data_IF_375563326908
#
_entry.id   IF_375563326908
#
_cell.length_a   1.000
_cell.length_b   1.000
_cell.length_c   1.000
_cell.angle_alpha   90.00
_cell.angle_beta   90.00
_cell.angle_gamma   90.00
#
_symmetry.space_group_name_H-M   'P 1'
#
loop_
_entity.id
_entity.type
_entity.pdbx_description
1 polymer ?
#
# COMPACT_ATOMS: atom_id res chain seq x y z
N UNK A 1 8.81 19.97 0.21
CA UNK A 1 8.37 20.41 1.74
C UNK A 1 7.56 19.02 2.26
N UNK A 2 8.09 18.38 3.52
CA UNK A 2 6.94 16.79 4.03
C UNK A 2 6.23 17.45 4.96
N UNK A 3 4.91 18.20 4.68
CA UNK A 3 4.55 18.86 5.78
C UNK A 3 3.38 17.82 6.85
N UNK A 4 3.69 17.26 7.74
CA UNK A 4 2.85 17.05 8.91
C UNK A 4 2.97 18.18 9.80
N UNK A 5 2.31 18.78 10.65
CA UNK A 5 2.41 19.24 11.88
C UNK A 5 1.27 18.16 12.92
N UNK A 6 1.29 16.54 12.55
CA UNK A 6 0.86 15.83 12.80
C UNK A 6 1.69 14.98 14.07
N UNK A 7 1.41 15.24 15.50
CA UNK A 7 2.19 14.61 16.21
C UNK A 7 2.11 13.00 15.82
N UNK A 8 3.12 11.82 15.72
CA UNK A 8 3.42 11.06 15.76
C UNK A 8 3.06 9.79 17.12
N UNK A 9 2.49 10.60 17.75
CA UNK A 9 2.07 10.05 18.86
C UNK A 9 0.38 9.85 18.44
N UNK A 10 -0.21 10.50 18.06
CA UNK A 10 -1.65 10.76 18.13
C UNK A 10 -1.66 9.37 16.41
N UNK A 11 -0.85 9.58 15.69
CA UNK A 11 -0.81 8.26 14.69
C UNK A 11 -0.62 6.93 15.29
N UNK A 12 0.21 7.00 16.06
CA UNK A 12 0.26 5.99 16.64
C UNK A 12 -0.83 5.20 17.53
N UNK A 13 -1.80 5.56 17.79
CA UNK A 13 -3.20 5.25 18.58
C UNK A 13 -3.87 5.22 17.34
N UNK A 14 -4.18 5.97 16.35
CA UNK A 14 -4.88 5.40 15.36
C UNK A 14 -4.64 4.22 14.69
N UNK A 15 -3.28 3.60 14.46
CA UNK A 15 -2.60 2.65 14.29
C UNK A 15 -3.19 1.79 14.90
N UNK A 16 -2.97 2.00 16.23
CA UNK A 16 -3.31 0.38 17.13
C UNK A 16 -4.80 0.12 16.83
N UNK A 17 -6.11 1.30 16.97
CA UNK A 17 -7.03 1.63 16.37
C UNK A 17 -7.48 0.35 15.41
N UNK A 18 -7.06 0.80 14.29
CA UNK A 18 -6.77 0.57 12.83
C UNK A 18 -6.56 -1.37 13.11
N UNK A 19 -5.30 -1.70 13.82
CA UNK A 19 -5.13 -2.66 13.63
C UNK A 19 -6.11 -3.67 14.86
N UNK A 20 -6.76 -3.16 15.81
CA UNK A 20 -7.51 -3.96 17.08
C UNK A 20 -9.02 -3.79 16.05
N UNK A 21 -9.39 -3.40 14.97
CA UNK A 21 -10.41 -3.37 14.14
C UNK A 21 -10.21 -4.56 13.24
N UNK A 22 -9.41 -4.62 12.55
CA UNK A 22 -8.56 -5.92 11.73
C UNK A 22 -8.91 -7.23 12.48
N UNK A 23 -8.48 -7.40 14.14
CA UNK A 23 -8.00 -8.42 14.57
C UNK A 23 -9.73 -8.56 15.04
N UNK A 24 -10.48 -7.75 15.05
CA UNK A 24 -12.08 -8.53 15.74
C UNK A 24 -12.72 -8.45 14.43
N UNK A 25 -12.18 -8.11 13.33
CA UNK A 25 -12.73 -8.40 12.04
C UNK A 25 -12.72 -9.90 11.72
N UNK A 26 -11.45 -10.83 12.37
CA UNK A 26 -10.76 -11.90 11.56
C UNK A 26 -11.21 -12.51 12.89
N UNK A 27 -12.36 -12.15 13.80
CA UNK A 27 -12.34 -13.19 15.24
C UNK A 27 -11.22 -13.63 15.77
N UNK A 28 -9.97 -12.48 15.99
CA UNK A 28 -9.10 -12.65 16.51
C UNK A 28 -8.11 -13.62 16.14
N UNK A 29 -8.16 -14.28 15.20
CA UNK A 29 -7.04 -14.96 14.23
C UNK A 29 -6.01 -14.23 13.81
N UNK A 30 -6.06 -12.70 13.55
CA UNK A 30 -4.96 -12.21 12.94
C UNK A 30 -4.44 -11.25 14.03
N UNK A 31 -3.50 -11.34 14.74
CA UNK A 31 -2.75 -10.63 15.75
C UNK A 31 -1.39 -9.52 15.36
N UNK A 32 -1.67 -8.35 15.96
CA UNK A 32 -0.67 -7.46 15.63
C UNK A 32 0.35 -7.27 17.32
N UNK A 33 1.53 -7.56 17.06
CA UNK A 33 2.19 -7.45 18.34
C UNK A 33 2.12 -6.06 18.42
N UNK A 34 3.37 -5.91 19.67
CA UNK A 34 3.61 -3.80 20.03
C UNK A 34 4.69 -3.86 19.08
N UNK A 35 4.63 -2.43 18.86
CA UNK A 35 5.52 -1.77 18.03
C UNK A 35 5.93 -0.27 18.30
N UNK A 36 7.14 -0.14 17.70
CA UNK A 36 7.60 1.61 18.26
C UNK A 36 6.85 2.55 17.39
N UNK A 37 6.87 3.89 18.34
CA UNK A 37 6.37 5.01 17.69
C UNK A 37 7.08 5.05 15.69
N UNK A 38 6.22 5.89 15.43
CA UNK A 38 6.18 5.32 13.68
C UNK A 38 7.63 6.64 13.58
N UNK A 39 8.46 6.20 12.93
CA UNK A 39 9.59 7.45 12.76
C UNK A 39 9.98 8.07 11.63
N UNK A 40 9.99 9.27 11.50
CA UNK A 40 9.99 10.16 9.96
C UNK A 40 11.31 9.29 9.74
N UNK A 41 11.14 9.63 8.20
CA UNK A 41 11.93 8.72 6.71
C UNK A 41 12.41 10.00 5.93
N UNK A 42 12.67 11.16 6.52
CA UNK A 42 13.25 12.32 6.02
C UNK A 42 13.69 11.82 4.43
N UNK A 43 14.86 11.06 4.45
CA UNK A 43 16.03 10.79 3.62
C UNK A 43 15.31 9.58 2.08
N UNK A 44 14.25 9.04 2.77
CA UNK A 44 13.59 7.98 2.42
C UNK A 44 12.05 7.99 1.30
N UNK A 45 11.73 7.24 0.67
CA UNK A 45 10.85 7.09 -0.45
C UNK A 45 8.97 7.75 0.03
N UNK A 46 9.35 7.73 1.08
CA UNK A 46 7.95 7.72 1.93
C UNK A 46 8.41 8.61 3.13
N UNK A 47 7.08 8.91 3.81
CA UNK A 47 7.30 10.16 5.26
C UNK A 47 7.63 9.83 6.23
N UNK A 48 7.25 8.56 6.71
CA UNK A 48 7.21 7.96 7.80
C UNK A 48 7.22 6.43 8.17
N UNK A 49 7.41 5.72 8.65
CA UNK A 49 7.38 4.09 9.59
C UNK A 49 7.25 3.88 10.61
N UNK A 50 6.61 2.41 10.73
CA UNK A 50 7.20 1.16 11.91
C UNK A 50 6.97 -0.30 11.08
N UNK A 51 7.33 -0.79 12.31
CA UNK A 51 7.50 -2.35 11.81
C UNK A 51 6.70 -2.84 13.05
N UNK A 52 5.24 -3.89 12.54
CA UNK A 52 4.58 -4.42 13.51
C UNK A 52 4.33 -6.07 13.30
N UNK A 53 4.64 -7.27 14.14
CA UNK A 53 4.62 -8.27 13.58
C UNK A 53 3.97 -8.77 13.58
N UNK A 54 3.27 -9.61 13.16
CA UNK A 54 2.27 -9.96 12.89
C UNK A 54 1.80 -11.84 13.15
N UNK A 55 0.67 -12.15 13.55
CA UNK A 55 0.19 -13.77 13.91
C UNK A 55 -1.00 -13.99 13.67
N UNK A 56 -1.43 -15.09 13.39
CA UNK A 56 -2.06 -15.98 12.17
C UNK A 56 -2.71 -17.29 13.40
N UNK A 57 -3.90 -17.35 14.34
CA UNK A 57 -3.78 -18.52 15.27
C UNK A 57 -2.75 -18.72 16.23
N UNK A 58 -1.91 -17.53 16.65
CA UNK A 58 -0.85 -17.67 17.43
C UNK A 58 0.37 -17.65 16.84
N UNK A 59 0.56 -18.32 15.52
CA UNK A 59 1.64 -18.09 14.66
C UNK A 59 2.17 -17.00 14.27
N UNK A 60 3.39 -17.05 14.24
CA UNK A 60 4.08 -15.61 13.58
C UNK A 60 4.05 -16.11 12.35
N UNK A 61 3.35 -14.81 10.98
CA UNK A 61 3.27 -14.88 10.23
C UNK A 61 4.44 -14.14 9.08
N UNK A 62 5.20 -13.10 9.48
CA UNK A 62 6.16 -12.00 8.88
C UNK A 62 5.31 -10.58 9.83
N UNK A 63 6.58 -9.55 9.59
CA UNK A 63 6.57 -8.35 9.69
C UNK A 63 5.92 -7.60 8.80
N UNK A 64 4.63 -6.98 9.16
CA UNK A 64 4.20 -6.09 8.28
C UNK A 64 4.86 -4.17 8.82
N UNK A 65 4.91 -3.46 7.61
CA UNK A 65 5.57 -2.02 7.50
C UNK A 65 4.15 -1.28 7.46
N UNK A 66 4.53 -0.74 8.48
CA UNK A 66 3.08 0.62 8.24
C UNK A 66 3.99 1.94 8.02
N UNK A 67 3.32 2.26 6.47
CA UNK A 67 3.98 3.34 5.82
C UNK A 67 3.16 4.26 6.01
N UNK A 68 3.81 5.84 6.10
CA UNK A 68 3.22 6.85 6.28
C UNK A 68 3.23 7.72 5.02
N UNK A 69 2.65 7.81 4.44
CA UNK A 69 2.37 8.40 2.97
C UNK A 69 2.02 10.36 2.43
N UNK A 70 2.62 11.22 2.59
CA UNK A 70 2.32 12.58 2.46
C UNK A 70 1.83 12.09 0.81
N UNK A 71 1.58 13.49 0.13
CA UNK A 71 1.21 13.92 -1.28
C UNK A 71 2.86 13.54 -2.17
N UNK A 72 2.25 12.85 -2.77
CA UNK A 72 3.49 12.57 -3.97
C UNK A 72 4.73 11.31 -3.28
N UNK A 73 4.68 11.02 -2.22
CA UNK A 73 5.00 9.65 -1.95
C UNK A 73 4.98 8.36 -2.46
N UNK A 74 6.15 7.70 -2.43
CA UNK A 74 6.01 6.46 -2.83
C UNK A 74 7.36 5.38 -2.38
N UNK A 75 7.02 3.98 -2.76
CA UNK A 75 8.15 2.92 -2.07
C UNK A 75 9.09 2.49 -2.68
N UNK A 76 9.37 3.41 -4.33
CA UNK A 76 10.04 2.81 -5.29
C UNK A 76 11.64 3.14 -4.78
N UNK A 77 12.43 2.89 -5.79
CA UNK A 77 14.04 3.28 -5.81
C UNK A 77 14.54 2.63 -7.25
N UNK A 78 15.70 3.30 -7.49
CA UNK A 78 16.18 3.08 -8.68
C UNK A 78 17.38 1.96 -9.03
N UNK A 79 17.84 1.25 -7.21
CA UNK A 79 18.69 0.34 -7.09
C UNK A 79 18.57 -0.78 -8.11
N UNK A 80 17.50 -1.34 -8.71
CA UNK A 80 17.50 -2.14 -9.85
C UNK A 80 17.39 -1.66 -10.96
N UNK A 81 17.59 -0.56 -11.64
CA UNK A 81 17.57 0.07 -12.40
C UNK A 81 18.13 1.18 -13.30
N UNK A 82 18.30 1.47 -14.33
CA UNK A 82 19.02 2.56 -15.00
C UNK A 82 17.91 3.58 -14.50
N UNK A 83 17.73 5.04 -14.62
CA UNK A 83 16.98 6.04 -14.58
C UNK A 83 16.93 6.61 -15.94
N UNK A 84 18.09 6.36 -16.64
CA UNK A 84 17.61 6.66 -17.91
C UNK A 84 17.22 6.09 -19.13
N UNK A 85 17.12 4.66 -18.43
CA UNK A 85 16.09 4.34 -19.02
C UNK A 85 14.37 3.93 -19.15
N UNK A 86 14.10 4.84 -17.85
CA UNK A 86 12.94 4.81 -17.72
C UNK A 86 11.59 6.16 -18.20
N UNK A 87 11.07 6.06 -19.08
CA UNK A 87 9.92 7.22 -19.26
C UNK A 87 8.70 7.56 -17.74
N UNK A 88 8.81 8.29 -17.62
CA UNK A 88 8.12 8.47 -16.39
C UNK A 88 6.75 9.19 -16.84
N UNK A 89 6.77 9.15 -17.84
CA UNK A 89 5.27 9.29 -18.90
C UNK A 89 4.76 10.97 -17.94
N UNK A 90 3.47 10.73 -17.65
CA UNK A 90 2.51 11.54 -16.69
C UNK A 90 2.80 11.85 -15.52
N UNK A 91 4.28 10.87 -14.83
CA UNK A 91 4.04 11.18 -13.27
C UNK A 91 5.86 12.42 -13.52
N UNK A 92 6.21 13.08 -14.90
CA UNK A 92 6.90 13.70 -14.84
C UNK A 92 6.27 15.39 -14.04
N UNK A 93 6.43 15.44 -12.88
CA UNK A 93 5.67 16.51 -12.67
C UNK A 93 7.17 16.94 -11.08
N UNK A 94 7.10 18.28 -11.13
CA UNK A 94 8.53 19.07 -10.36
C UNK A 94 7.59 18.40 -8.87
N UNK A 95 6.54 17.57 -8.22
CA UNK A 95 6.24 17.17 -6.94
C UNK A 95 6.46 15.84 -6.49
N UNK A 96 7.33 14.97 -7.92
CA UNK A 96 7.23 13.43 -7.22
C UNK A 96 8.72 13.48 -7.11
N UNK A 97 9.35 12.87 -6.17
CA UNK A 97 10.72 12.30 -6.11
C UNK A 97 10.55 10.82 -7.59
N UNK A 98 11.20 11.14 -8.46
CA UNK A 98 11.17 10.13 -9.37
C UNK A 98 11.93 8.89 -9.04
N UNK A 99 12.87 9.07 -8.54
CA UNK A 99 13.60 7.80 -7.67
C UNK A 99 12.00 6.72 -6.85
N UNK A 100 11.40 7.30 -5.77
CA UNK A 100 10.56 6.57 -5.10
C UNK A 100 9.00 6.04 -5.94
N UNK A 101 9.52 5.75 -7.50
CA UNK A 101 7.97 5.41 -8.58
C UNK A 101 8.64 4.67 -8.74
N UNK A 102 10.05 4.16 -9.19
CA UNK A 102 10.84 2.87 -9.70
C UNK A 102 9.97 1.68 -8.99
N UNK A 103 9.53 0.68 -9.52
CA UNK A 103 9.22 -0.80 -9.00
C UNK A 103 10.66 -0.93 -8.70
N UNK A 104 11.04 -1.45 -7.53
CA UNK A 104 12.78 -2.61 -7.15
C UNK A 104 11.75 -4.02 -7.69
N UNK A 105 13.34 -4.75 -8.12
CA UNK A 105 12.54 -6.66 -7.49
C UNK A 105 12.78 -6.98 -6.51
N UNK A 106 11.79 -7.56 -5.98
CA UNK A 106 12.07 -8.31 -4.53
C UNK A 106 12.07 -9.74 -4.78
N UNK A 107 12.94 -10.19 -4.80
CA UNK A 107 13.05 -11.90 -4.62
C UNK A 107 12.35 -12.37 -3.41
N UNK A 108 11.82 -13.79 -3.43
CA UNK A 108 11.36 -14.84 -2.67
C UNK A 108 9.68 -14.27 -2.00
N UNK A 109 9.60 -12.73 -2.79
CA UNK A 109 8.05 -12.37 -2.11
C UNK A 109 7.15 -12.63 -2.89
N UNK A 110 6.36 -13.51 -2.65
CA UNK A 110 5.00 -14.19 -3.57
C UNK A 110 4.04 -13.15 -3.91
N UNK A 111 3.69 -12.17 -2.63
CA UNK A 111 2.57 -11.10 -3.15
C UNK A 111 3.23 -10.13 -1.56
N UNK A 112 2.70 -9.48 -1.41
CA UNK A 112 2.40 -8.27 -0.54
C UNK A 112 0.78 -8.32 0.01
N UNK A 113 0.32 -8.31 1.13
CA UNK A 113 -1.32 -8.12 2.18
C UNK A 113 -0.47 -6.91 1.76
N UNK A 114 -1.90 -5.96 1.63
CA UNK A 114 -2.15 -4.24 1.75
C UNK A 114 -3.50 -4.40 2.38
N UNK A 115 -2.93 -3.19 3.70
CA UNK A 115 -4.09 -3.68 4.99
C UNK A 115 -3.98 -1.58 4.72
N UNK A 116 -5.13 -1.36 4.14
CA UNK A 116 -5.68 0.41 4.22
C UNK A 116 -6.09 0.57 6.23
N UNK A 117 -4.84 1.44 7.03
CA UNK A 117 -5.58 1.75 7.77
C UNK A 117 -6.21 3.02 7.94
N UNK A 118 -6.04 4.22 7.93
CA UNK A 118 -6.43 5.57 7.71
C UNK A 118 -6.15 6.20 6.79
N UNK A 119 -6.12 7.71 6.54
CA UNK A 119 -6.08 8.57 6.50
C UNK A 119 -6.91 9.69 7.92
N UNK A 120 -5.76 11.08 7.42
CA UNK A 120 -6.02 11.97 9.13
C UNK A 120 -5.17 13.03 8.21
N UNK A 121 -6.18 14.19 8.23
CA UNK A 121 -5.91 15.93 7.69
C UNK A 121 -4.81 16.40 8.86
N UNK A 122 -4.79 17.44 8.73
CA UNK A 122 -3.82 18.46 9.90
C UNK A 122 -4.61 18.57 10.82
N UNK A 123 -5.85 18.91 10.68
CA UNK A 123 -6.71 19.46 12.11
C UNK A 123 -7.29 17.76 12.54
N UNK A 124 -6.63 17.19 12.52
CA UNK A 124 -7.24 15.56 13.12
C UNK A 124 -8.46 15.13 12.72
N UNK A 125 -8.95 15.23 11.71
CA UNK A 125 -10.25 14.64 11.08
C UNK A 125 -9.53 13.50 10.34
N UNK A 126 -9.73 12.48 10.60
CA UNK A 126 -9.75 11.15 10.48
C UNK A 126 -10.66 9.75 9.88
N UNK A 127 -10.57 9.32 8.79
CA UNK A 127 -11.11 8.19 8.48
C UNK A 127 -10.40 6.89 8.45
N UNK A 128 -10.81 5.86 9.69
CA UNK A 128 -10.28 4.55 9.48
C UNK A 128 -10.91 3.67 8.24
N UNK A 129 -9.75 3.11 7.89
CA UNK A 129 -9.76 1.70 6.68
C UNK A 129 -9.63 2.33 5.06
N UNK A 130 -9.39 3.69 5.40
CA UNK A 130 -9.73 4.53 4.25
C UNK A 130 -8.16 4.87 3.99
N UNK A 131 -7.56 4.32 2.48
CA UNK A 131 -5.92 4.65 2.11
C UNK A 131 -6.50 4.10 1.05
N UNK A 132 -5.94 5.19 0.10
CA UNK A 132 -6.10 4.66 -1.08
C UNK A 132 -4.95 5.12 -2.39
N UNK A 133 -4.27 4.05 -2.53
CA UNK A 133 -2.58 4.23 -3.24
C UNK A 133 -2.61 3.69 -5.21
N UNK A 134 -2.30 3.82 -5.38
CA UNK A 134 -1.86 3.60 -7.02
C UNK A 134 -0.82 2.92 -7.01
N UNK A 135 -0.88 1.74 -7.55
CA UNK A 135 0.43 0.62 -7.71
C UNK A 135 0.87 0.62 -9.02
N UNK A 136 2.52 0.64 -9.01
CA UNK A 136 3.21 1.08 -10.21
C UNK A 136 3.48 0.17 -10.70
N UNK A 137 3.40 -0.14 -12.19
CA UNK A 137 4.42 -1.62 -12.98
C UNK A 137 5.51 -0.26 -14.26
N UNK A 138 6.45 -1.38 -14.79
CA UNK A 138 7.54 -0.73 -15.14
C UNK A 138 6.81 -1.82 -16.56
N UNK A 139 6.34 -1.18 -17.45
CA UNK A 139 5.84 -1.41 -18.85
C UNK A 139 7.39 -1.35 -20.14
N UNK A 140 7.61 -2.88 -20.37
CA UNK A 140 8.84 -2.81 -21.33
C UNK A 140 8.25 -2.21 -22.92
N UNK A 141 9.47 -1.05 -23.61
CA UNK A 141 8.83 -0.48 -24.57
C UNK A 141 9.63 -0.92 -26.22
N UNK A 142 10.59 -1.59 -26.12
CA UNK A 142 11.63 -1.59 -26.79
C UNK A 142 12.88 -2.16 -26.11
N UNK A 143 13.86 -2.63 -26.85
CA UNK A 143 15.37 -2.66 -25.96
C UNK A 143 15.93 -2.39 -25.17
N UNK A 144 15.45 -2.09 -24.14
CA UNK A 144 16.09 -1.50 -22.81
C UNK A 144 15.57 0.02 -22.17
N UNK A 145 14.24 0.02 -23.36
CA UNK A 145 13.04 0.81 -22.31
C UNK A 145 12.15 0.82 -21.51
N UNK A 146 12.09 1.40 -20.72
CA UNK A 146 10.33 1.17 -19.89
C UNK A 146 9.78 2.69 -19.74
N UNK A 147 8.43 2.10 -19.45
CA UNK A 147 7.35 3.15 -19.02
C UNK A 147 6.99 2.65 -17.50
N UNK A 148 6.65 3.86 -16.85
CA UNK A 148 5.79 3.36 -15.38
C UNK A 148 4.66 3.76 -15.79
N UNK A 149 3.60 2.83 -15.77
CA UNK A 149 2.08 2.72 -15.78
C UNK A 149 1.70 2.45 -14.84
N UNK A 150 0.67 3.03 -14.35
CA UNK A 150 -0.57 2.80 -13.20
C UNK A 150 -0.78 1.66 -13.72
N UNK A 151 -0.91 0.59 -12.82
CA UNK A 151 -1.49 -0.82 -12.71
C UNK A 151 -3.17 -0.67 -12.04
N UNK A 152 -3.16 -0.35 -10.87
CA UNK A 152 -4.43 -0.53 -10.25
C UNK A 152 -4.56 0.10 -9.28
N UNK A 153 -5.86 0.52 -8.15
CA UNK A 153 -5.73 1.32 -7.02
C UNK A 153 -5.99 0.12 -6.20
N UNK A 154 -4.93 0.72 -5.10
CA UNK A 154 -5.09 -0.24 -3.93
C UNK A 154 -6.45 0.75 -2.58
N UNK A 155 -7.05 0.04 -2.32
CA UNK A 155 -7.90 0.52 -1.39
C UNK A 155 -9.35 0.63 -2.56
N UNK A 156 -10.45 1.59 -1.75
CA UNK A 156 -11.69 2.18 -2.16
C UNK A 156 -11.56 2.48 -3.77
N UNK A 157 -12.68 2.15 -4.53
CA UNK A 157 -12.67 2.90 -5.58
C UNK A 157 -13.05 4.43 -5.61
N UNK A 158 -13.49 4.99 -6.71
CA UNK A 158 -13.36 6.53 -6.52
C UNK A 158 -14.65 6.70 -6.06
N UNK A 159 -16.01 5.98 -6.68
CA UNK A 159 -17.54 5.98 -5.82
C UNK A 159 -17.60 5.38 -4.48
N UNK A 160 -16.67 4.70 -4.22
CA UNK A 160 -17.08 4.65 -2.82
C UNK A 160 -16.48 5.41 -1.78
N UNK A 161 -15.05 5.90 -2.37
CA UNK A 161 -14.15 7.03 -1.82
C UNK A 161 -15.42 8.33 -1.56
N UNK A 162 -15.92 8.82 -2.79
CA UNK A 162 -17.26 9.92 -2.83
C UNK A 162 -17.87 10.00 -1.74
N UNK A 163 -18.15 9.05 -1.37
CA UNK A 163 -19.71 8.22 -0.66
C UNK A 163 -19.03 8.06 0.77
N UNK A 164 -17.86 7.63 1.38
CA UNK A 164 -17.34 7.75 2.62
C UNK A 164 -16.96 9.32 2.88
N UNK A 165 -16.12 10.01 2.04
CA UNK A 165 -16.25 11.69 1.82
C UNK A 165 -17.29 12.46 2.32
N UNK A 166 -18.53 12.18 1.61
CA UNK A 166 -19.73 12.77 2.03
C UNK A 166 -20.60 11.86 3.45
N UNK A 167 -19.72 11.60 4.34
CA UNK A 167 -20.80 10.94 5.52
C UNK A 167 -21.20 9.53 4.96
N UNK A 168 -20.95 9.19 4.07
CA UNK A 168 -20.95 6.93 4.48
C UNK A 168 -20.55 6.51 5.57
N UNK A 169 -20.47 5.48 6.27
CA UNK A 169 -19.97 5.09 6.91
C UNK A 169 -18.44 4.53 6.69
N UNK A 170 -17.41 4.90 7.51
CA UNK A 170 -16.12 3.71 7.18
C UNK A 170 -16.01 2.48 6.56
N UNK A 171 -15.18 2.22 5.96
CA UNK A 171 -15.41 1.26 5.20
C UNK A 171 -14.58 0.02 6.31
N UNK A 172 -15.43 -1.29 6.10
CA UNK A 172 -14.89 -2.58 6.86
C UNK A 172 -13.85 -2.63 6.92
N UNK A 173 -12.42 -3.23 7.91
CA UNK A 173 -11.19 -3.55 6.86
C UNK A 173 -10.96 -4.64 6.10
N UNK A 174 -10.17 -4.23 5.40
CA UNK A 174 -10.31 -5.27 4.29
C UNK A 174 -8.78 -5.30 3.68
N UNK A 175 -8.05 -7.05 3.28
CA UNK A 175 -6.57 -6.76 3.05
C UNK A 175 -7.02 -6.92 1.60
N UNK A 176 -6.17 -6.26 0.82
CA UNK A 176 -6.13 -6.37 -0.51
C UNK A 176 -4.72 -6.87 -0.98
N UNK A 177 -4.66 -7.75 -2.29
CA UNK A 177 -2.98 -7.89 -2.70
C UNK A 177 -2.64 -7.72 -3.36
N UNK A 178 -0.92 -7.00 -4.03
CA UNK A 178 -0.64 -5.98 -4.55
C UNK A 178 0.12 -6.88 -5.72
N UNK A 179 0.24 -8.82 -5.87
CA UNK A 179 0.28 -9.59 -6.59
C UNK A 179 -0.86 -11.03 -6.49
N UNK A 180 -0.51 -11.25 -7.75
CA UNK A 180 -1.54 -12.67 -7.78
C UNK A 180 -0.88 -13.80 -8.63
N UNK A 181 -0.77 -14.80 -7.75
CA UNK A 181 -0.53 -16.07 -8.66
C UNK A 181 -1.71 -16.98 -9.25
N UNK A 182 -2.47 -16.95 -10.37
CA UNK A 182 -3.47 -17.66 -10.53
C UNK A 182 -3.04 -18.51 -11.31
N UNK A 183 -3.55 -19.91 -10.75
CA UNK A 183 -3.59 -20.97 -11.41
C UNK A 183 -2.22 -21.17 -12.23
N UNK A 184 -1.24 -21.02 -12.18
CA UNK A 184 0.13 -21.09 -12.69
C UNK A 184 0.36 -20.30 -14.09
N UNK A 185 -0.86 -19.62 -14.16
CA UNK A 185 -0.59 -18.51 -15.31
C UNK A 185 0.93 -17.57 -15.48
N UNK A 186 1.46 -17.76 -13.82
CA UNK A 186 2.83 -17.17 -13.28
C UNK A 186 2.15 -15.75 -12.43
N UNK A 187 3.58 -14.85 -12.12
CA UNK A 187 2.89 -13.95 -11.02
C UNK A 187 2.54 -12.61 -11.92
N UNK A 188 1.44 -12.21 -11.57
CA UNK A 188 0.78 -11.27 -12.02
C UNK A 188 0.88 -9.82 -11.41
N UNK A 189 0.84 -8.80 -11.51
CA UNK A 189 0.97 -7.73 -11.14
C UNK A 189 2.26 -8.17 -10.60
N UNK A 190 3.47 -7.56 -10.83
CA UNK A 190 4.78 -6.81 -9.84
C UNK A 190 4.62 -6.05 -10.14
N UNK A 191 4.00 -5.06 -9.08
CA UNK A 191 4.81 -3.83 -8.75
C UNK A 191 5.06 -3.80 -7.27
N UNK A 192 6.27 -2.90 -7.18
CA UNK A 192 7.01 -2.91 -5.98
C UNK A 192 7.30 -1.42 -5.45
N UNK A 193 6.70 -0.43 -6.53
CA UNK A 193 6.28 0.71 -6.12
C UNK A 193 4.90 1.03 -6.25
N UNK A 194 4.40 1.48 -4.59
CA UNK A 194 3.03 2.33 -4.90
C UNK A 194 3.30 3.31 -4.73
N UNK A 195 2.63 4.51 -4.85
CA UNK A 195 2.41 6.10 -4.23
C UNK A 195 1.41 6.51 -4.44
N UNK A 196 1.23 7.21 -3.41
CA UNK A 196 0.27 8.11 -3.10
C UNK A 196 -0.19 8.91 -4.53
N UNK A 197 -1.74 9.05 -4.40
CA UNK A 197 -2.10 10.26 -5.31
C UNK A 197 -2.91 11.44 -5.18
N UNK A 198 -3.27 12.26 -5.88
CA UNK A 198 -3.86 13.23 -5.93
C UNK A 198 -5.52 13.44 -5.73
N UNK A 199 -5.89 12.05 -5.45
CA UNK A 199 -7.42 12.07 -4.86
C UNK A 199 -7.87 12.41 -3.36
N UNK A 200 -6.61 12.14 -2.91
CA UNK A 200 -6.54 12.41 -1.34
C UNK A 200 -5.63 13.78 -0.69
N UNK A 201 -5.08 14.38 -2.03
CA UNK A 201 -3.79 15.55 -1.41
C UNK A 201 -3.93 16.35 0.06
N UNK A 202 -5.02 16.42 0.64
CA UNK A 202 -5.41 16.94 2.24
C UNK A 202 -5.30 16.13 3.28
N UNK A 203 -4.95 14.94 3.12
CA UNK A 203 -4.86 13.69 3.88
C UNK A 203 -3.27 13.32 4.14
N UNK A 204 -2.59 12.71 5.68
CA UNK A 204 -1.44 12.03 5.69
C UNK A 204 -2.61 10.64 4.89
N UNK A 205 -1.83 9.51 4.68
CA UNK A 205 -2.20 8.32 4.06
C UNK A 205 -1.57 7.20 4.66
N UNK A 206 -2.17 6.50 5.58
CA UNK A 206 -1.56 5.14 6.52
C UNK A 206 -1.88 3.78 5.79
N UNK A 207 -0.92 2.92 5.30
CA UNK A 207 -1.57 1.74 5.49
C UNK A 207 -0.13 0.66 5.48
N UNK A 208 -1.01 -0.50 5.71
CA UNK A 208 0.01 -1.36 6.22
C UNK A 208 0.08 -2.74 5.17
N UNK A 209 1.83 -2.83 4.89
CA UNK A 209 2.28 -3.56 3.67
C UNK A 209 3.32 -4.93 4.38
N UNK A 210 2.37 -6.26 4.41
CA UNK A 210 3.16 -7.47 4.64
C UNK A 210 3.60 -8.31 3.84
N UNK A 211 4.86 -8.78 3.71
CA UNK A 211 5.36 -9.44 2.55
C UNK A 211 5.35 -10.83 2.58
N UNK A 212 4.80 -12.06 1.88
CA UNK A 212 4.30 -13.03 2.05
C UNK A 212 5.29 -13.44 1.15
N UNK A 213 6.02 -14.65 1.91
CA UNK A 213 7.05 -15.30 1.15
C UNK A 213 6.62 -16.87 1.06
N UNK A 214 5.68 -17.17 1.81
CA UNK A 214 4.99 -18.80 1.70
C UNK A 214 4.01 -18.92 1.45
N UNK A 215 3.39 -19.69 0.06
CA UNK A 215 2.55 -20.18 -0.28
C UNK A 215 1.28 -20.55 0.91
N UNK A 216 1.71 -21.16 2.42
CA UNK A 216 1.16 -21.84 2.64
C UNK A 216 0.44 -20.25 3.95
N UNK A 217 0.99 -19.15 3.78
CA UNK A 217 0.45 -18.22 4.73
C UNK A 217 -1.42 -17.75 5.04
N UNK A 218 -1.68 -18.22 5.92
CA UNK A 218 -3.15 -17.97 6.32
C UNK A 218 -3.64 -17.03 5.74
N UNK A 219 -3.20 -15.84 5.82
CA UNK A 219 -3.62 -14.94 4.95
C UNK A 219 -4.24 -14.61 3.88
N UNK A 220 -3.53 -15.67 2.86
CA UNK A 220 -4.02 -16.06 1.39
C UNK A 220 -5.42 -16.50 1.43
N UNK A 221 -5.50 -17.21 1.97
CA UNK A 221 -7.10 -17.94 2.92
C UNK A 221 -8.29 -16.82 3.30
N UNK A 222 -7.19 -15.76 3.33
CA UNK A 222 -8.71 -14.75 4.01
C UNK A 222 -8.97 -13.86 2.74
N UNK A 223 -7.86 -14.49 1.82
CA UNK A 223 -8.33 -13.11 0.67
C UNK A 223 -9.84 -13.32 -0.61
N UNK A 224 -10.31 -14.39 0.05
CA UNK A 224 -11.45 -15.01 -0.43
C UNK A 224 -12.42 -13.42 -0.67
N UNK A 225 -12.50 -12.42 -0.15
CA UNK A 225 -12.96 -11.28 -0.34
C UNK A 225 -12.66 -10.34 -1.38
N UNK A 226 -12.09 -10.73 -2.40
CA UNK A 226 -12.00 -10.20 -3.87
C UNK A 226 -10.55 -9.93 -3.83
N UNK A 227 -9.63 -10.79 -4.59
CA UNK A 227 -8.81 -10.43 -5.83
C UNK A 227 -9.20 -9.29 -6.07
N UNK A 228 -7.98 -7.92 -6.52
CA UNK A 228 -8.14 -6.72 -7.65
C UNK A 228 -7.48 -7.55 -8.43
N UNK A 229 -8.19 -8.36 -9.38
CA UNK A 229 -8.09 -9.26 -10.53
C UNK A 229 -8.63 -7.73 -11.43
N UNK A 230 -8.04 -7.23 -12.55
CA UNK A 230 -8.31 -6.57 -13.27
C UNK A 230 -9.55 -7.60 -13.96
N UNK A 231 -10.51 -6.53 -14.65
CA UNK A 231 -11.54 -7.91 -15.27
C UNK A 231 -10.67 -8.08 -16.69
N UNK A 232 -10.26 -9.48 -16.67
CA UNK A 232 -9.83 -9.96 -17.89
C UNK A 232 -10.54 -9.53 -19.37
N UNK A 233 -10.26 -8.50 -19.82
CA UNK A 233 -11.55 -8.47 -21.34
C UNK A 233 -11.05 -9.70 -21.90
N UNK A 234 -12.45 -10.50 -21.88
CA UNK A 234 -12.14 -11.10 -22.81
C UNK A 234 -11.75 -10.75 -24.43
N UNK A 235 -10.39 -11.53 -24.12
CA UNK A 235 -10.23 -11.29 -25.87
C UNK A 235 -11.27 -12.10 -26.60
N UNK A 236 -11.91 -11.84 -27.44
CA UNK A 236 -12.71 -12.39 -28.94
C UNK A 236 -11.67 -12.67 -29.82
#
# INVERSE_FOLDING_TARGET
>A
MRVTNIELIKIDCLIRHSLINYSKFHDRRLEFGLFNTMQYTPDGPYTAKTTVPVSFDGKNIGDMNIIGFSPFDGTGNDSSYNLNQIDFGKFKTDNYDLNSLIPRSKQDIICEGYFPLFSIKQNGDHFFHLTQLKELLLKKNGDEKYSIIPNFMLGPDKKTLDLILSGARSPKPRVYFTTVDINGIGRFGDPHSVCRTSSLEKYLQVGGFLSIKDKCNPLLKLAKEKWILPKMKRMR
#
